data_IF_595521163379
#
_entry.id   IF_595521163379
#
_cell.length_a   1.000
_cell.length_b   1.000
_cell.length_c   1.000
_cell.angle_alpha   90.00
_cell.angle_beta   90.00
_cell.angle_gamma   90.00
#
_symmetry.space_group_name_H-M   'P 1'
#
loop_
_entity.id
_entity.type
_entity.pdbx_description
1 polymer ?
#
# COMPACT_ATOMS: atom_id res chain seq x y z
N UNK A 1 3.51 1.50 8.54
CA UNK A 1 2.35 0.97 9.54
C UNK A 1 0.65 1.01 9.24
N UNK A 2 0.25 1.99 8.19
CA UNK A 2 -1.09 2.09 7.33
C UNK A 2 -1.45 0.95 7.14
N UNK A 3 -0.65 -0.38 6.81
CA UNK A 3 -0.45 -1.95 6.45
C UNK A 3 -0.84 -2.47 7.81
N UNK A 4 -0.49 -2.85 8.54
CA UNK A 4 -0.70 -3.23 10.15
C UNK A 4 -2.16 -2.58 11.14
N UNK A 5 -2.38 -0.85 10.20
CA UNK A 5 -3.53 -0.50 11.21
C UNK A 5 -4.89 -1.34 9.96
N UNK A 6 -4.60 -1.03 8.61
CA UNK A 6 -5.90 -1.72 8.15
C UNK A 6 -5.96 -3.21 8.22
N UNK A 7 -4.97 -3.86 8.48
CA UNK A 7 -5.24 -5.60 8.49
C UNK A 7 -5.98 -5.86 10.18
N UNK A 8 -5.89 -5.03 11.18
CA UNK A 8 -6.78 -4.73 12.46
C UNK A 8 -8.66 -4.49 12.04
N UNK A 9 -8.15 -3.47 11.05
CA UNK A 9 -9.62 -3.10 10.53
C UNK A 9 -10.33 -4.22 9.26
N UNK A 10 -10.05 -5.31 9.40
CA UNK A 10 -10.70 -6.01 7.83
C UNK A 10 -11.25 -6.99 8.32
N UNK A 11 -12.45 -6.61 9.18
CA UNK A 11 -13.70 -7.76 9.20
C UNK A 11 -14.73 -6.73 9.28
N UNK A 12 -14.63 -5.20 9.75
CA UNK A 12 -15.46 -4.60 9.34
C UNK A 12 -15.95 -3.39 8.06
N UNK A 13 -15.88 -4.11 6.95
CA UNK A 13 -16.03 -3.41 5.62
C UNK A 13 -17.74 -3.40 5.86
N UNK A 14 -18.56 -2.55 5.16
CA UNK A 14 -19.81 -2.47 5.38
C UNK A 14 -20.10 -2.72 4.26
N UNK A 15 -21.21 -3.89 3.60
CA UNK A 15 -21.28 -4.66 2.21
C UNK A 15 -21.99 -3.13 1.07
N UNK A 16 -22.89 -2.60 1.92
CA UNK A 16 -23.72 -1.43 0.99
C UNK A 16 -23.23 -0.26 0.68
N UNK A 17 -21.92 0.03 1.49
CA UNK A 17 -21.55 1.83 1.61
C UNK A 17 -20.37 1.26 1.53
N UNK A 18 -19.50 0.61 1.57
CA UNK A 18 -18.00 0.41 1.27
C UNK A 18 -17.30 1.00 2.95
N UNK A 19 -18.05 1.67 3.72
CA UNK A 19 -17.42 2.33 5.12
C UNK A 19 -17.05 1.19 5.64
N UNK A 20 -15.72 1.68 6.59
CA UNK A 20 -14.83 0.49 7.58
C UNK A 20 -15.39 1.86 8.87
N UNK A 21 -15.94 0.79 9.91
CA UNK A 21 -15.96 1.34 11.28
C UNK A 21 -14.72 0.62 12.13
N UNK A 22 -13.79 1.69 12.13
CA UNK A 22 -12.52 1.16 12.77
C UNK A 22 -11.57 2.11 12.97
N UNK A 23 -11.10 2.37 14.04
CA UNK A 23 -10.08 2.84 14.83
C UNK A 23 -9.17 2.32 15.36
N UNK A 24 -8.26 2.06 15.52
CA UNK A 24 -7.51 1.21 16.98
C UNK A 24 -6.74 2.24 17.79
N UNK A 25 -6.39 2.40 18.83
CA UNK A 25 -5.70 3.23 19.59
C UNK A 25 -4.30 4.01 19.09
N UNK A 26 -4.16 5.18 19.39
CA UNK A 26 -3.10 5.73 19.06
C UNK A 26 -1.92 4.87 20.06
N UNK A 27 -1.88 4.25 21.01
CA UNK A 27 -0.99 3.87 21.56
C UNK A 27 -0.64 2.42 20.93
N UNK A 28 -1.31 1.74 19.96
CA UNK A 28 -0.94 0.62 19.27
C UNK A 28 0.11 0.69 18.31
N UNK A 29 0.34 2.32 17.80
CA UNK A 29 1.41 2.43 17.01
C UNK A 29 2.81 2.35 17.53
N UNK A 30 2.87 2.87 18.98
CA UNK A 30 4.14 2.44 19.19
C UNK A 30 4.27 1.07 20.07
N UNK A 31 3.62 0.51 20.90
CA UNK A 31 2.90 -0.40 22.16
C UNK A 31 2.89 -1.64 21.07
N UNK A 32 2.59 -1.91 19.62
CA UNK A 32 2.19 -2.79 18.79
C UNK A 32 3.11 -2.85 17.29
N UNK A 33 2.49 -1.62 16.72
CA UNK A 33 2.44 -1.77 15.35
C UNK A 33 4.45 -1.57 15.05
N UNK A 34 5.25 -0.65 15.91
CA UNK A 34 6.01 -0.18 16.18
C UNK A 34 7.31 -1.60 16.09
N UNK A 35 7.24 -1.74 17.19
CA UNK A 35 7.45 -3.51 17.75
C UNK A 35 7.70 -4.68 16.73
N UNK A 36 6.35 -4.31 16.51
CA UNK A 36 5.87 -5.73 14.96
C UNK A 36 6.48 -5.75 13.51
N UNK A 37 6.82 -4.55 14.16
CA UNK A 37 7.56 -3.63 12.23
C UNK A 37 9.70 -3.70 12.37
N UNK A 38 9.79 -4.01 13.97
CA UNK A 38 11.16 -3.72 14.23
C UNK A 38 11.62 -2.58 14.19
N UNK A 39 10.79 -1.17 13.78
CA UNK A 39 11.00 0.36 13.62
C UNK A 39 11.07 1.20 15.24
N UNK A 40 12.44 1.69 15.06
CA UNK A 40 12.66 2.01 16.66
C UNK A 40 11.55 3.39 16.55
N UNK A 41 11.29 3.22 17.92
CA UNK A 41 10.34 4.08 18.48
C UNK A 41 10.26 5.89 18.61
N UNK A 42 11.42 6.08 18.59
CA UNK A 42 11.68 7.41 18.46
C UNK A 42 11.59 8.07 16.82
N UNK A 43 11.21 7.06 16.16
CA UNK A 43 11.40 7.61 14.75
C UNK A 43 9.71 7.97 14.39
N UNK A 44 9.08 8.27 15.29
CA UNK A 44 7.50 8.14 15.19
C UNK A 44 7.03 9.13 15.57
N UNK A 45 6.43 9.95 14.72
CA UNK A 45 5.51 11.27 14.50
C UNK A 45 4.20 10.76 14.99
N UNK A 46 3.48 12.24 15.25
CA UNK A 46 2.40 12.03 15.80
C UNK A 46 1.42 11.59 14.97
N UNK A 47 0.03 10.54 14.78
CA UNK A 47 -0.70 10.25 13.55
C UNK A 47 -1.70 11.83 13.96
N UNK A 48 -1.61 12.43 12.86
CA UNK A 48 -2.54 13.39 12.94
C UNK A 48 -4.06 13.31 11.98
N UNK A 49 -4.44 12.28 11.35
CA UNK A 49 -5.38 11.98 10.92
C UNK A 49 -5.38 10.58 9.93
N UNK A 50 -6.35 9.94 10.08
CA UNK A 50 -6.52 8.87 8.98
C UNK A 50 -7.90 8.65 8.25
N UNK A 51 -8.10 8.16 6.87
CA UNK A 51 -9.01 7.78 6.23
C UNK A 51 -8.87 5.98 5.93
N UNK A 52 -9.75 5.49 6.48
CA UNK A 52 -10.12 4.23 6.15
C UNK A 52 -11.13 3.78 5.45
N UNK A 53 -11.07 3.09 4.58
CA UNK A 53 -12.28 2.62 3.83
C UNK A 53 -12.31 0.65 2.76
N UNK A 54 -13.38 0.45 2.56
CA UNK A 54 -13.37 -0.69 1.66
C UNK A 54 -14.30 -0.80 0.66
N UNK A 55 -13.62 -1.53 -0.19
CA UNK A 55 -14.55 -2.11 -1.65
C UNK A 55 -14.33 -3.75 -2.03
N UNK A 56 -15.58 -4.18 -2.31
CA UNK A 56 -15.71 -5.46 -2.67
C UNK A 56 -15.30 -5.60 -3.88
N UNK A 57 -15.75 -4.63 -4.69
CA UNK A 57 -14.50 -4.76 -6.63
C UNK A 57 -13.23 -4.65 -6.73
N UNK A 58 -12.59 -4.77 -7.49
CA UNK A 58 -11.47 -4.80 -7.54
C UNK A 58 -10.81 -4.29 -8.52
N UNK A 59 -11.96 -3.28 -9.05
CA UNK A 59 -11.89 -2.10 -10.18
C UNK A 59 -11.01 -0.74 -9.37
N UNK A 60 -11.27 -0.69 -8.25
CA UNK A 60 -10.55 0.29 -7.11
C UNK A 60 -9.02 0.17 -7.12
N UNK A 61 -8.81 -1.01 -7.97
CA UNK A 61 -7.30 -1.32 -7.60
C UNK A 61 -6.79 -1.22 -9.20
N UNK A 62 -7.27 -0.78 -9.89
CA UNK A 62 -7.60 -1.02 -11.53
C UNK A 62 -7.51 0.65 -12.03
N UNK A 63 -8.48 1.12 -11.53
CA UNK A 63 -8.96 2.31 -11.42
C UNK A 63 -8.23 3.58 -10.33
N UNK A 64 -7.45 4.25 -10.44
CA UNK A 64 -7.00 5.14 -9.43
C UNK A 64 -8.12 6.20 -8.89
N UNK A 65 -8.88 6.92 -10.00
CA UNK A 65 -9.76 7.86 -9.85
C UNK A 65 -10.54 7.21 -9.19
N UNK A 66 -11.76 6.51 -9.71
CA UNK A 66 -12.37 5.31 -8.57
C UNK A 66 -12.14 4.96 -7.29
N UNK A 67 -10.70 5.04 -7.16
CA UNK A 67 -10.48 4.89 -5.85
C UNK A 67 -10.45 6.03 -5.08
N UNK A 68 -9.33 7.22 -5.57
CA UNK A 68 -9.60 8.66 -5.22
C UNK A 68 -11.05 8.71 -4.70
N UNK A 69 -11.81 8.80 -5.44
CA UNK A 69 -13.18 9.62 -5.10
C UNK A 69 -14.15 8.89 -4.33
N UNK A 70 -14.00 7.49 -4.88
CA UNK A 70 -14.80 6.41 -3.61
C UNK A 70 -14.51 5.89 -1.86
N UNK A 71 -13.39 6.24 -2.40
CA UNK A 71 -12.16 5.49 -0.99
C UNK A 71 -11.72 6.79 -0.56
N UNK A 72 -10.95 7.44 -0.88
CA UNK A 72 -9.73 8.10 -0.35
C UNK A 72 -10.79 9.46 0.01
N UNK A 73 -11.63 10.24 -0.70
CA UNK A 73 -12.14 11.79 -0.72
C UNK A 73 -13.76 11.04 -0.91
N UNK A 74 -14.61 10.83 -0.36
CA UNK A 74 -15.71 10.08 -0.44
C UNK A 74 -16.34 11.56 0.26
N UNK A 75 -15.78 11.71 0.97
CA UNK A 75 -17.08 12.82 1.66
C UNK A 75 -16.34 14.26 2.42
N UNK A 76 -16.89 15.13 2.59
CA UNK A 76 -16.60 16.16 3.23
C UNK A 76 -15.46 16.01 4.37
N UNK A 77 -15.60 15.17 5.00
CA UNK A 77 -14.59 15.37 6.23
C UNK A 77 -13.17 14.31 5.99
N UNK A 78 -13.19 13.42 5.07
CA UNK A 78 -12.09 13.02 4.53
C UNK A 78 -11.47 13.80 3.58
N UNK A 79 -12.23 14.97 2.84
CA UNK A 79 -11.52 15.97 2.05
C UNK A 79 -10.90 17.09 3.35
N UNK A 80 -11.61 17.23 4.45
CA UNK A 80 -10.68 18.40 5.43
C UNK A 80 -9.69 17.69 5.86
N UNK A 81 -9.05 16.37 5.94
CA UNK A 81 -8.34 15.59 6.78
C UNK A 81 -7.51 16.15 5.46
N UNK A 82 -7.41 15.12 4.56
CA UNK A 82 -6.50 15.79 2.98
C UNK A 82 -5.73 17.19 2.80
N UNK A 83 -7.23 18.19 2.83
CA UNK A 83 -6.22 19.62 3.04
C UNK A 83 -5.96 20.13 4.27
N UNK A 84 -5.83 19.11 5.42
CA UNK A 84 -5.03 19.88 6.34
C UNK A 84 -3.83 19.92 6.44
N UNK A 85 -2.95 20.86 6.17
CA UNK A 85 -1.59 21.44 5.94
C UNK A 85 -0.87 21.12 7.08
N UNK A 86 -1.26 20.87 8.52
CA UNK A 86 -0.34 20.59 9.66
C UNK A 86 0.39 18.90 9.35
N UNK A 87 -0.59 18.34 8.03
CA UNK A 87 0.61 16.97 7.76
C UNK A 87 1.77 17.22 7.05
N UNK A 88 2.65 16.51 7.77
CA UNK A 88 4.19 16.61 6.84
C UNK A 88 4.79 14.97 6.64
N UNK A 89 3.97 13.91 6.59
CA UNK A 89 3.98 12.77 6.43
C UNK A 89 2.30 12.00 6.16
N UNK A 90 2.78 11.19 4.95
CA UNK A 90 1.75 9.95 4.40
C UNK A 90 2.12 8.59 4.63
N UNK A 91 1.38 8.03 5.15
CA UNK A 91 1.62 6.72 4.89
C UNK A 91 0.63 5.81 4.43
N UNK A 92 0.32 5.12 3.35
CA UNK A 92 -0.73 3.93 2.47
C UNK A 92 -0.31 2.70 3.03
N UNK A 93 -1.56 1.96 3.04
CA UNK A 93 -1.63 0.21 3.38
C UNK A 93 -2.90 0.04 2.33
N UNK A 94 -2.82 -0.89 1.65
CA UNK A 94 -3.55 -1.67 0.47
C UNK A 94 -4.15 -3.02 1.31
N UNK A 95 -4.67 -3.85 1.55
CA UNK A 95 -4.77 -5.34 1.96
C UNK A 95 -6.46 -5.88 1.50
N UNK A 96 -6.19 -7.11 0.78
CA UNK A 96 -6.93 -7.69 0.25
C UNK A 96 -7.75 -9.19 1.04
N UNK A 97 -8.58 -9.33 1.05
CA UNK A 97 -9.03 -10.71 1.77
C UNK A 97 -9.07 -11.49 0.57
N UNK A 98 -9.09 -12.99 0.58
CA UNK A 98 -8.78 -13.84 -0.39
C UNK A 98 -10.25 -14.14 -0.54
N UNK A 99 -10.72 -13.84 -1.83
CA UNK A 99 -11.91 -13.79 -2.14
C UNK A 99 -12.84 -12.77 -0.97
N UNK A 100 -12.97 -11.66 -0.97
CA UNK A 100 -13.26 -10.73 0.09
C UNK A 100 -12.96 -9.31 -0.58
N UNK A 101 -12.94 -8.19 0.09
CA UNK A 101 -13.46 -6.73 -0.09
C UNK A 101 -11.66 -6.55 -0.17
N UNK A 102 -11.38 -5.65 -0.76
CA UNK A 102 -9.80 -5.26 -0.87
C UNK A 102 -10.34 -3.65 0.99
N UNK A 103 -9.48 -3.89 0.94
CA UNK A 103 -9.33 -2.32 2.39
C UNK A 103 -8.15 -1.45 2.29
N UNK A 104 -8.51 0.04 2.20
CA UNK A 104 -6.99 1.14 2.44
C UNK A 104 -7.45 1.81 3.38
N UNK A 105 -6.32 1.97 3.99
CA UNK A 105 -5.98 2.84 5.00
C UNK A 105 -4.70 4.04 4.76
N UNK A 106 -4.96 5.49 4.57
CA UNK A 106 -3.68 6.18 4.30
C UNK A 106 -3.92 7.33 5.73
N UNK A 107 -3.27 6.79 6.42
CA UNK A 107 -2.33 7.66 7.64
C UNK A 107 -1.54 8.93 7.72
N UNK A 108 -2.04 9.64 8.08
CA UNK A 108 -1.06 11.63 7.61
C UNK A 108 -0.50 11.13 9.61
N UNK A 109 0.87 11.76 9.22
CA UNK A 109 1.34 12.37 10.48
C UNK A 109 1.94 13.62 10.23
N UNK A 110 2.39 13.96 11.69
CA UNK A 110 2.97 15.47 11.73
C UNK A 110 5.14 15.45 11.66
N UNK A 111 5.36 13.78 11.70
CA UNK A 111 6.56 13.50 11.74
C UNK A 111 7.37 14.31 10.78
N UNK A 112 8.43 14.66 10.39
CA UNK A 112 9.86 15.20 9.73
C UNK A 112 9.89 14.62 8.49
N UNK A 113 9.68 15.19 7.00
CA UNK A 113 9.78 14.92 5.72
C UNK A 113 11.30 14.14 5.48
N UNK A 114 11.73 14.42 6.69
CA UNK A 114 13.56 13.58 6.33
C UNK A 114 13.51 12.85 7.59
N UNK A 115 12.70 12.10 8.00
CA UNK A 115 12.76 11.18 8.67
C UNK A 115 12.40 9.72 8.10
N UNK A 116 13.32 8.85 7.83
CA UNK A 116 13.03 7.49 7.42
C UNK A 116 12.51 6.94 8.63
N UNK A 117 11.75 5.44 8.51
CA UNK A 117 11.65 4.38 9.97
C UNK A 117 13.05 4.06 9.71
N UNK A 118 13.50 4.12 11.01
CA UNK A 118 14.98 3.23 11.61
C UNK A 118 14.92 1.97 11.84
N UNK A 119 14.80 1.26 11.22
CA UNK A 119 14.90 -0.11 11.97
C UNK A 119 15.82 -0.50 12.73
N UNK A 120 15.05 -1.05 13.67
CA UNK A 120 16.42 -2.02 14.56
C UNK A 120 16.90 -2.69 13.81
N UNK A 121 18.38 -2.88 14.45
CA UNK A 121 19.95 -4.04 14.01
C UNK A 121 20.19 -3.00 12.95
N UNK A 122 20.26 -1.85 12.82
CA UNK A 122 21.09 -1.31 11.99
C UNK A 122 20.46 -0.99 10.25
N UNK A 123 19.23 -1.01 10.48
CA UNK A 123 18.90 -1.00 8.99
C UNK A 123 18.45 -2.49 8.48
N UNK A 124 18.51 -3.69 8.87
CA UNK A 124 18.18 -5.16 8.87
C UNK A 124 16.54 -4.94 9.16
N UNK A 125 15.47 -4.72 7.88
CA UNK A 125 14.12 -4.97 8.28
C UNK A 125 13.94 -6.28 8.73
N UNK A 126 13.40 -6.46 9.80
CA UNK A 126 12.79 -8.09 10.60
C UNK A 126 12.10 -8.48 9.25
N UNK A 127 12.12 -10.18 9.31
CA UNK A 127 11.07 -10.75 8.05
C UNK A 127 10.08 -11.21 8.64
N UNK A 128 9.47 -10.14 8.03
CA UNK A 128 8.09 -10.03 8.37
C UNK A 128 7.23 -11.10 7.44
N UNK A 129 6.25 -11.95 8.22
CA UNK A 129 5.20 -12.52 8.21
C UNK A 129 4.20 -12.20 7.39
N UNK A 130 3.33 -10.87 7.96
CA UNK A 130 2.36 -9.86 7.36
C UNK A 130 2.55 -8.80 8.14
N UNK A 131 2.10 -7.32 6.81
CA UNK A 131 2.14 -6.23 7.44
C UNK A 131 2.12 -4.84 7.42
N UNK A 132 3.75 -4.95 7.41
CA UNK A 132 4.52 -3.72 7.87
C UNK A 132 4.91 -3.09 6.68
N UNK A 133 5.51 -3.62 5.42
CA UNK A 133 6.12 -3.15 4.45
C UNK A 133 5.73 -3.68 3.08
N UNK A 134 4.90 -3.00 2.60
CA UNK A 134 4.64 -3.07 1.08
C UNK A 134 5.81 -2.53 -0.23
N UNK A 135 6.67 -3.89 -0.24
CA UNK A 135 7.04 -3.89 -1.42
C UNK A 135 8.08 -5.09 -1.32
N UNK A 136 8.54 -5.48 -2.75
CA UNK A 136 9.25 -6.44 -3.04
C UNK A 136 10.61 -5.86 -2.32
N UNK A 137 12.07 -6.22 -2.34
CA UNK A 137 13.06 -6.10 -2.11
C UNK A 137 14.19 -5.75 -3.14
N UNK A 138 13.19 -5.60 -3.90
CA UNK A 138 13.65 -5.38 -5.30
C UNK A 138 13.22 -3.80 -5.68
N UNK A 139 14.12 -2.82 -6.31
CA UNK A 139 13.42 -1.60 -6.32
C UNK A 139 12.60 -1.51 -7.62
N UNK A 140 11.30 -0.76 -7.26
CA UNK A 140 10.24 0.08 -7.91
C UNK A 140 10.36 0.61 -9.55
N UNK A 141 11.41 -0.31 -9.78
CA UNK A 141 11.66 -0.04 -11.36
C UNK A 141 12.12 -0.87 -12.20
N UNK A 142 11.93 -2.23 -11.83
CA UNK A 142 12.01 -3.01 -12.53
C UNK A 142 11.35 -3.70 -13.56
N UNK A 143 10.89 -2.59 -14.26
CA UNK A 143 9.68 -2.86 -15.63
C UNK A 143 10.60 -3.04 -16.75
N UNK A 144 11.54 -4.60 -17.13
CA UNK A 144 11.98 -4.85 -18.13
C UNK A 144 12.03 -6.05 -19.04
N UNK A 145 11.68 -6.93 -18.24
CA UNK A 145 11.70 -8.14 -18.12
C UNK A 145 10.71 -8.74 -19.48
N UNK A 146 9.40 -8.35 -19.34
CA UNK A 146 8.36 -9.16 -20.07
C UNK A 146 8.66 -8.59 -21.18
N UNK A 147 9.17 -7.44 -21.73
CA UNK A 147 9.14 -7.17 -23.05
C UNK A 147 9.99 -7.29 -23.79
N UNK A 148 11.73 -8.44 -23.11
CA UNK A 148 12.46 -9.13 -23.66
C UNK A 148 12.11 -10.68 -24.38
N UNK A 149 11.22 -10.77 -23.67
CA UNK A 149 10.90 -12.03 -23.89
C UNK A 149 9.68 -12.50 -25.30
N UNK A 150 9.00 -10.63 -25.16
CA UNK A 150 8.18 -10.94 -26.80
C UNK A 150 8.86 -10.40 -28.00
N UNK A 151 10.32 -9.86 -28.23
CA UNK A 151 10.78 -9.91 -28.81
C UNK A 151 11.69 -10.95 -29.40
N UNK A 152 12.60 -11.91 -28.51
CA UNK A 152 13.21 -13.18 -28.59
C UNK A 152 12.00 -13.98 -29.63
N UNK A 153 10.93 -14.58 -29.04
CA UNK A 153 10.22 -15.01 -29.91
C UNK A 153 9.76 -14.33 -31.14
N UNK A 154 9.69 -13.46 -31.25
CA UNK A 154 9.37 -13.00 -32.71
C UNK A 154 10.52 -13.20 -33.63
N UNK A 155 11.45 -12.97 -33.25
CA UNK A 155 12.95 -13.39 -33.73
C UNK A 155 13.23 -14.57 -34.09
N UNK A 156 12.54 -15.38 -33.35
CA UNK A 156 13.03 -16.71 -33.87
C UNK A 156 12.63 -17.57 -34.91
N UNK A 157 10.77 -17.00 -34.45
CA UNK A 157 9.62 -17.09 -35.69
C UNK A 157 10.18 -16.74 -37.10
N UNK A 158 10.94 -15.43 -37.33
CA UNK A 158 11.46 -14.63 -38.16
C UNK A 158 12.35 -16.09 -39.17
N UNK A 159 13.10 -16.14 -38.50
CA UNK A 159 14.38 -16.80 -38.68
C UNK A 159 13.81 -18.45 -39.22
N UNK A 160 12.48 -18.93 -38.50
CA UNK A 160 12.43 -20.37 -39.28
C UNK A 160 11.60 -19.84 -40.20
N UNK A 161 10.87 -18.95 -40.47
CA UNK A 161 9.94 -18.63 -41.81
C UNK A 161 11.11 -18.17 -42.98
N UNK A 162 11.97 -17.60 -42.78
CA UNK A 162 13.01 -17.12 -43.88
C UNK A 162 14.18 -18.70 -44.00
N UNK A 163 13.98 -19.72 -42.99
CA UNK A 163 14.68 -20.96 -42.91
C UNK A 163 13.92 -21.73 -44.06
N UNK A 164 12.64 -21.91 -43.92
CA UNK A 164 11.19 -22.36 -44.93
C UNK A 164 11.61 -21.79 -46.25
N UNK A 165 11.54 -20.39 -46.48
CA UNK A 165 11.71 -19.61 -47.53
C UNK A 165 12.70 -20.24 -48.56
N UNK A 166 13.79 -20.57 -47.82
CA UNK A 166 15.38 -20.54 -48.52
C UNK A 166 15.55 -21.95 -48.84
N UNK A 167 14.52 -23.07 -48.68
CA UNK A 167 15.00 -24.35 -48.52
C UNK A 167 13.78 -25.31 -50.00
#
# INVERSE_FOLDING_TARGET
>A
MALQYVELCKDNCAATNGSVNCNPPEDDFTEVFGPNCGVELPTFGTITGHIVGCSQSKRYIADPEAAFSEVLVRDGRSLSVVRNRSHKGVGVGLFGVHKGPFFWCVLFGDGETNSTFMLEERGQGIKQKKGCFSGSAFACNSSNLIRSLGLWLLSLLLCLVLHILRG
#
